data_IF_538851145831
#
_entry.id   IF_538851145831
#
_cell.length_a   1.000
_cell.length_b   1.000
_cell.length_c   1.000
_cell.angle_alpha   90.00
_cell.angle_beta   90.00
_cell.angle_gamma   90.00
#
_symmetry.space_group_name_H-M   'P 1'
#
loop_
_entity.id
_entity.type
_entity.pdbx_description
1 polymer ?
#
# COMPACT_ATOMS: atom_id res chain seq x y z
N UNK A 1 -17.72 7.72 0.00
CA UNK A 1 -17.97 8.70 -1.73
C UNK A 1 -17.95 9.54 -1.04
N UNK A 2 -18.58 10.69 -2.37
CA UNK A 2 -19.21 11.61 -1.83
C UNK A 2 -20.45 11.98 -1.76
N UNK A 3 -21.24 10.97 -1.75
CA UNK A 3 -22.49 10.59 -1.52
C UNK A 3 -22.97 10.56 0.13
N UNK A 4 -21.54 10.24 0.69
CA UNK A 4 -21.61 9.78 2.26
C UNK A 4 -21.60 8.36 2.50
N UNK A 5 -21.98 7.38 1.77
CA UNK A 5 -21.47 6.46 1.66
C UNK A 5 -20.33 5.34 1.72
N UNK A 6 -19.80 4.82 2.57
CA UNK A 6 -18.65 3.74 2.76
C UNK A 6 -18.52 2.54 1.93
N UNK A 7 -17.51 1.94 1.95
CA UNK A 7 -17.27 1.08 0.81
C UNK A 7 -15.96 0.30 1.76
N UNK A 8 -16.46 -1.12 2.01
CA UNK A 8 -14.96 -1.96 2.14
C UNK A 8 -14.44 -2.66 1.43
N UNK A 9 -13.33 -2.27 0.92
CA UNK A 9 -12.49 -3.12 0.00
C UNK A 9 -11.49 -4.34 0.59
N UNK A 10 -11.59 -5.71 -0.05
CA UNK A 10 -10.53 -6.48 0.09
C UNK A 10 -10.11 -7.68 -1.10
N UNK A 11 -9.28 -8.26 -1.12
CA UNK A 11 -8.58 -9.43 -1.66
C UNK A 11 -9.66 -10.50 -1.16
N UNK A 12 -10.06 -11.26 -2.30
CA UNK A 12 -10.21 -12.36 -2.65
C UNK A 12 -9.95 -13.80 -2.52
N UNK A 13 -9.16 -14.22 -1.96
CA UNK A 13 -8.75 -15.68 -2.34
C UNK A 13 -9.55 -17.16 -1.73
N UNK A 14 -9.15 -17.72 -2.97
CA UNK A 14 -10.52 -18.48 -3.47
C UNK A 14 -9.53 -20.18 -2.83
N UNK A 15 -9.98 -21.14 -1.63
CA UNK A 15 -8.98 -21.87 -1.19
C UNK A 15 -9.36 -23.29 -1.55
N UNK A 16 -10.74 -23.66 -2.44
CA UNK A 16 -11.36 -24.37 -2.80
C UNK A 16 -10.12 -24.94 -3.69
N UNK A 17 -10.09 -26.45 -3.70
CA UNK A 17 -9.00 -27.23 -4.32
C UNK A 17 -9.73 -27.32 -5.77
N UNK A 18 -10.85 -26.93 -6.17
CA UNK A 18 -10.76 -27.02 -7.86
C UNK A 18 -10.39 -25.17 -8.12
N UNK A 19 -9.86 -24.24 -7.11
CA UNK A 19 -9.51 -23.18 -7.71
C UNK A 19 -8.73 -22.64 -6.69
N UNK A 20 -7.90 -23.23 -6.32
CA UNK A 20 -7.00 -22.52 -5.39
C UNK A 20 -6.34 -20.91 -5.41
N UNK A 21 -6.60 -20.05 -5.13
CA UNK A 21 -5.89 -18.43 -4.89
C UNK A 21 -6.37 -17.47 -5.16
N UNK A 22 -5.80 -16.27 -5.81
CA UNK A 22 -6.21 -14.83 -6.05
C UNK A 22 -7.58 -15.05 -7.08
N UNK A 23 -8.74 -14.91 -6.57
CA UNK A 23 -9.89 -14.51 -6.68
C UNK A 23 -10.22 -13.28 -7.36
N UNK A 24 -9.51 -12.04 -7.31
CA UNK A 24 -10.07 -10.39 -7.27
C UNK A 24 -9.92 -10.15 -6.51
N UNK A 25 -10.09 -9.03 -6.51
CA UNK A 25 -10.91 -7.72 -5.30
C UNK A 25 -11.97 -7.60 -5.18
N UNK A 26 -12.57 -7.11 -3.94
CA UNK A 26 -14.00 -7.15 -4.06
C UNK A 26 -14.67 -6.16 -3.08
N UNK A 27 -15.79 -5.59 -3.48
CA UNK A 27 -16.20 -4.28 -2.94
C UNK A 27 -17.61 -4.75 -1.91
N UNK A 28 -17.86 -3.93 -0.78
CA UNK A 28 -19.33 -4.00 -0.56
C UNK A 28 -19.42 -2.83 0.44
N UNK A 29 -20.83 -2.18 0.12
CA UNK A 29 -20.91 -1.26 1.20
C UNK A 29 -21.32 -1.39 2.56
N UNK A 30 -20.98 -0.36 3.22
CA UNK A 30 -20.47 -0.42 5.00
C UNK A 30 -21.50 0.21 5.81
N UNK A 31 -22.28 -0.04 6.00
CA UNK A 31 -23.15 0.92 7.13
C UNK A 31 -22.72 1.11 8.47
N UNK A 32 -21.66 2.50 8.60
CA UNK A 32 -20.71 3.09 9.48
C UNK A 32 -21.60 3.15 11.02
N UNK A 33 -23.12 3.26 10.79
CA UNK A 33 -23.98 3.73 11.68
C UNK A 33 -24.29 2.16 12.64
N UNK A 34 -24.59 1.37 11.53
CA UNK A 34 -25.00 -0.31 12.08
C UNK A 34 -23.80 -1.10 12.22
N UNK A 35 -22.57 -0.77 12.03
CA UNK A 35 -21.24 -1.36 12.35
C UNK A 35 -21.52 -2.46 11.47
N UNK A 36 -22.06 -2.61 10.34
CA UNK A 36 -22.45 -4.05 9.05
C UNK A 36 -21.92 -3.13 7.65
N UNK A 37 -21.71 -4.27 7.14
CA UNK A 37 -21.91 -4.56 5.64
C UNK A 37 -23.12 -5.00 5.29
N UNK A 38 -23.76 -4.17 4.30
CA UNK A 38 -24.89 -4.39 3.67
C UNK A 38 -24.67 -4.16 2.25
N UNK A 39 -25.95 -4.76 1.51
CA UNK A 39 -25.70 -5.37 0.15
C UNK A 39 -24.87 -6.30 -0.25
N UNK A 40 -24.86 -6.54 -1.57
CA UNK A 40 -23.91 -7.42 -1.94
C UNK A 40 -22.56 -7.35 -2.15
N UNK A 41 -22.31 -8.04 -2.22
CA UNK A 41 -20.38 -8.01 -2.26
C UNK A 41 -20.18 -8.49 -3.90
N UNK A 42 -19.58 -7.19 -4.60
CA UNK A 42 -19.21 -7.45 -5.56
C UNK A 42 -18.12 -7.63 -5.79
N UNK A 43 -17.36 -8.25 -7.70
CA UNK A 43 -15.83 -8.10 -7.57
C UNK A 43 -15.93 -6.98 -8.66
N UNK A 44 -14.87 -6.16 -8.12
CA UNK A 44 -14.73 -4.73 -8.83
C UNK A 44 -13.44 -4.88 -9.98
N UNK A 45 -12.47 -5.81 -9.75
CA UNK A 45 -11.31 -5.59 -9.94
C UNK A 45 -10.57 -6.93 -10.23
N UNK A 46 -9.89 -7.16 -11.09
CA UNK A 46 -9.18 -9.15 -11.38
C UNK A 46 -7.91 -9.12 -10.92
N UNK A 47 -7.17 -7.54 -11.03
CA UNK A 47 -5.68 -7.69 -10.78
C UNK A 47 -5.62 -7.36 -12.04
N UNK A 48 -3.71 -7.39 -12.13
CA UNK A 48 -2.61 -7.95 -13.32
C UNK A 48 -2.52 -9.03 -13.69
N UNK A 49 -1.22 -9.51 -14.94
CA UNK A 49 -0.40 -10.14 -15.00
C UNK A 49 0.60 -10.33 -13.98
N UNK A 50 1.04 -9.49 -13.00
CA UNK A 50 1.87 -9.18 -11.91
C UNK A 50 1.28 -10.34 -10.20
N UNK A 51 0.28 -11.27 -10.95
CA UNK A 51 -0.52 -11.84 -10.02
C UNK A 51 -1.29 -11.60 -9.09
N UNK A 52 -1.47 -12.18 -7.68
CA UNK A 52 -1.83 -11.74 -6.25
C UNK A 52 -2.04 -10.00 -6.54
N UNK A 53 -3.41 -9.14 -5.76
CA UNK A 53 -3.74 -7.84 -5.97
C UNK A 53 -4.36 -7.90 -4.85
N UNK A 54 -3.27 -7.14 -3.39
CA UNK A 54 -4.28 -7.04 -2.13
C UNK A 54 -3.67 -5.38 -1.91
N UNK A 55 -4.74 -5.60 -0.51
CA UNK A 55 -4.45 -4.12 0.13
C UNK A 55 -5.10 -2.97 -0.90
N UNK A 56 -6.32 -3.37 -1.45
CA UNK A 56 -6.86 -2.28 -2.46
C UNK A 56 -6.85 -0.72 -1.97
N UNK A 57 -6.98 0.29 -2.25
CA UNK A 57 -7.51 1.27 -1.73
C UNK A 57 -7.35 1.93 -3.06
N UNK A 58 -8.63 3.27 -2.72
CA UNK A 58 -9.40 4.17 -3.40
C UNK A 58 -8.82 5.68 -2.97
N UNK A 59 -8.61 6.30 -3.73
CA UNK A 59 -8.38 7.76 -4.12
C UNK A 59 -9.18 8.60 -5.01
N UNK A 60 -9.97 9.46 -4.77
CA UNK A 60 -10.88 10.21 -4.90
C UNK A 60 -9.90 11.18 -6.17
N UNK A 61 -9.73 11.57 -7.04
CA UNK A 61 -8.82 12.45 -7.55
C UNK A 61 -9.46 13.06 -9.03
N UNK A 62 -9.75 14.30 -9.26
CA UNK A 62 -10.23 15.09 -10.80
C UNK A 62 -11.42 14.15 -11.41
N UNK A 63 -12.37 13.65 -10.73
CA UNK A 63 -13.05 12.64 -11.32
C UNK A 63 -12.65 11.52 -11.20
N UNK A 64 -11.74 11.13 -11.05
CA UNK A 64 -11.61 9.46 -11.01
C UNK A 64 -11.31 8.92 -9.91
N UNK A 65 -11.50 7.81 -9.77
CA UNK A 65 -11.32 6.95 -8.66
C UNK A 65 -10.00 5.90 -8.92
N UNK A 66 -8.81 6.12 -8.18
CA UNK A 66 -7.59 5.20 -8.58
C UNK A 66 -7.26 4.45 -7.30
N UNK A 67 -7.48 2.98 -7.72
CA UNK A 67 -7.43 1.90 -7.27
C UNK A 67 -6.18 1.56 -7.28
N UNK A 68 -4.96 1.73 -6.23
CA UNK A 68 -3.62 1.01 -5.68
C UNK A 68 -3.77 -0.38 -5.11
N UNK A 69 -2.94 -0.99 -6.22
CA UNK A 69 -3.04 -2.31 -5.13
C UNK A 69 -1.48 -2.89 -4.95
N UNK A 70 -1.02 -3.60 -3.68
CA UNK A 70 0.27 -4.29 -3.41
C UNK A 70 -0.05 -5.66 -4.25
N UNK A 71 0.84 -5.70 -5.33
CA UNK A 71 0.65 -6.84 -6.49
C UNK A 71 2.26 -8.22 -6.29
N UNK A 72 2.18 -9.26 -6.90
CA UNK A 72 3.37 -10.30 -7.12
C UNK A 72 3.49 -10.71 -5.46
N UNK A 73 2.85 -10.57 -5.19
CA UNK A 73 2.95 -11.32 -3.46
C UNK A 73 4.39 -10.55 -2.80
N UNK A 74 4.67 -11.00 -1.41
CA UNK A 74 5.39 -10.06 -0.72
C UNK A 74 7.08 -10.02 -0.32
N UNK A 75 7.26 -10.87 -1.67
CA UNK A 75 8.70 -11.32 -1.84
C UNK A 75 9.55 -10.63 -2.68
N UNK A 76 10.92 -11.21 -3.73
CA UNK A 76 11.23 -10.14 -4.36
C UNK A 76 10.60 -9.47 -6.02
N UNK A 77 9.36 -10.27 -5.85
CA UNK A 77 8.37 -9.86 -7.01
C UNK A 77 7.39 -8.61 -6.70
N UNK A 78 7.01 -7.98 -5.23
CA UNK A 78 6.33 -7.40 -5.04
C UNK A 78 6.07 -6.31 -5.88
N UNK A 79 5.52 -5.18 -5.93
CA UNK A 79 5.58 -4.04 -6.48
C UNK A 79 3.91 -3.33 -5.72
N UNK A 80 3.66 -2.41 -6.82
CA UNK A 80 2.34 -1.43 -6.43
C UNK A 80 2.14 -1.42 -7.96
N UNK A 81 0.64 -1.69 -7.94
CA UNK A 81 -0.38 -1.13 -9.65
C UNK A 81 -1.21 -0.63 -9.18
N UNK A 82 -1.73 0.29 -9.88
CA UNK A 82 -2.66 1.34 -10.38
C UNK A 82 -3.34 1.12 -11.57
N UNK A 83 -4.60 1.66 -10.84
CA UNK A 83 -5.87 1.50 -11.86
C UNK A 83 -7.02 2.43 -11.59
N UNK A 84 -7.39 3.20 -12.70
CA UNK A 84 -8.59 4.27 -12.80
C UNK A 84 -9.67 3.80 -13.31
N UNK A 85 -11.15 4.46 -12.74
CA UNK A 85 -11.93 4.17 -13.17
C UNK A 85 -13.25 5.97 -12.77
N UNK A 86 -13.95 6.20 -14.24
CA UNK A 86 -15.09 6.90 -13.93
C UNK A 86 -16.23 6.58 -12.85
N UNK A 87 -16.28 5.49 -12.25
CA UNK A 87 -17.19 5.15 -11.33
C UNK A 87 -16.62 3.67 -11.02
N UNK A 88 -16.93 3.59 -9.29
CA UNK A 88 -17.03 2.43 -8.42
C UNK A 88 -17.26 1.10 -9.16
N UNK A 89 -18.27 0.67 -10.37
CA UNK A 89 -18.34 -0.24 -10.38
C UNK A 89 -17.39 -0.43 -11.91
N UNK A 90 -16.70 0.47 -12.55
CA UNK A 90 -15.80 0.51 -13.54
C UNK A 90 -16.22 1.02 -15.12
N UNK A 91 -16.21 0.43 -15.93
CA UNK A 91 -14.72 -0.39 -16.20
C UNK A 91 -13.09 0.71 -15.68
N UNK A 92 -12.66 -0.25 -15.29
CA UNK A 92 -10.87 -0.32 -14.62
C UNK A 92 -10.02 -0.24 -15.70
N UNK A 93 -9.85 0.13 -15.91
CA UNK A 93 -8.37 0.86 -16.83
C UNK A 93 -6.88 0.67 -16.34
N UNK A 94 -5.87 0.07 -16.65
CA UNK A 94 -4.62 0.10 -15.61
C UNK A 94 -3.30 0.94 -16.32
N UNK A 95 -3.03 1.53 -15.44
CA UNK A 95 -1.88 2.63 -15.91
C UNK A 95 -0.62 2.28 -16.97
N UNK A 96 -0.53 2.61 -17.71
CA UNK A 96 0.39 2.88 -18.95
C UNK A 96 1.61 2.57 -18.26
N UNK A 97 1.47 3.13 -16.97
CA UNK A 97 3.21 2.92 -16.03
C UNK A 97 3.41 1.96 -15.60
N UNK A 98 2.67 0.94 -15.52
CA UNK A 98 2.51 0.10 -14.65
C UNK A 98 3.99 -0.80 -14.45
N UNK A 99 4.69 -1.27 -13.42
CA UNK A 99 3.90 -1.38 -12.18
C UNK A 99 4.34 0.63 -11.97
N UNK A 100 3.31 1.11 -10.79
CA UNK A 100 3.99 2.20 -10.18
C UNK A 100 4.82 1.98 -9.52
N UNK A 101 5.77 1.07 -8.73
CA UNK A 101 6.85 0.46 -8.16
C UNK A 101 7.35 -0.87 -8.01
N UNK A 102 8.49 -1.29 -8.34
CA UNK A 102 9.00 -2.59 -7.92
C UNK A 102 10.53 -2.36 -7.91
N UNK A 103 11.08 -3.61 -7.48
CA UNK A 103 12.61 -3.64 -7.05
C UNK A 103 13.10 -4.90 -7.56
N UNK A 104 11.83 -5.72 -8.98
CA UNK A 104 11.94 -7.21 -9.06
C UNK A 104 13.08 -7.15 -10.21
N UNK A 105 13.51 -6.12 -10.94
CA UNK A 105 13.91 -6.09 -11.88
C UNK A 105 15.76 -5.63 -11.64
N UNK A 106 15.22 -4.73 -10.41
CA UNK A 106 16.95 -3.96 -10.09
C UNK A 106 17.33 -4.57 -8.86
N UNK A 107 18.11 -5.69 -8.86
CA UNK A 107 18.52 -6.60 -7.87
C UNK A 107 19.55 -5.62 -7.24
N UNK A 108 20.22 -5.03 -7.52
CA UNK A 108 21.45 -3.66 -7.11
C UNK A 108 20.38 -2.84 -6.15
N UNK A 109 18.94 -2.35 -6.47
CA UNK A 109 18.54 -1.46 -5.31
C UNK A 109 18.04 -1.66 -4.14
N UNK A 110 18.34 -0.67 -2.79
CA UNK A 110 19.23 -1.28 -1.26
C UNK A 110 17.57 -1.38 -0.56
N UNK A 111 16.26 -0.95 -1.72
CA UNK A 111 14.99 -0.90 -0.84
C UNK A 111 14.31 -2.27 -1.70
N UNK A 112 14.84 -3.22 -1.43
CA UNK A 112 14.30 -4.42 -2.39
C UNK A 112 12.75 -4.79 -1.60
N UNK A 113 12.14 -5.91 -2.08
CA UNK A 113 10.58 -5.65 -2.02
C UNK A 113 9.61 -5.12 -1.79
N UNK A 114 10.20 -3.53 -2.92
CA UNK A 114 9.38 -2.68 -2.43
C UNK A 114 7.88 -2.83 -3.22
N UNK A 115 6.84 -2.56 -2.77
CA UNK A 115 5.20 -2.71 -3.21
C UNK A 115 4.53 -2.26 -1.98
N UNK A 116 3.20 -2.71 -2.14
CA UNK A 116 2.16 -2.23 -1.01
C UNK A 116 2.07 -0.80 -0.87
N UNK A 117 1.89 0.37 -1.47
CA UNK A 117 1.67 1.85 -1.39
C UNK A 117 0.88 1.92 -1.05
N UNK A 118 0.91 3.53 0.23
CA UNK A 118 -0.51 4.47 0.34
C UNK A 118 -0.01 5.75 0.08
N UNK A 119 -1.31 6.60 -0.90
CA UNK A 119 -0.80 8.01 -1.52
C UNK A 119 -1.28 8.71 0.02
N UNK A 120 -0.06 9.42 -0.01
CA UNK A 120 -0.20 10.50 0.92
C UNK A 120 -0.14 11.95 0.09
N UNK A 121 -0.96 13.17 0.20
CA UNK A 121 -0.29 14.23 -0.27
C UNK A 121 -0.40 15.68 0.92
N UNK A 122 0.54 16.86 0.85
CA UNK A 122 0.47 18.11 1.40
C UNK A 122 0.80 19.12 0.70
N UNK A 123 -0.28 20.19 0.70
CA UNK A 123 -0.39 20.76 -0.30
C UNK A 123 -0.21 20.17 -1.79
N UNK A 124 0.21 20.69 -2.49
CA UNK A 124 0.54 20.64 -4.05
C UNK A 124 1.47 19.58 -4.30
N UNK A 125 2.12 18.89 -2.92
CA UNK A 125 2.77 17.56 -3.28
C UNK A 125 2.35 16.53 -2.71
N UNK A 126 2.75 15.30 -3.93
CA UNK A 126 2.29 14.10 -3.54
C UNK A 126 3.29 12.74 -3.28
N UNK A 127 3.05 11.71 -2.97
CA UNK A 127 3.79 10.87 -2.06
C UNK A 127 3.08 9.64 -2.17
N UNK A 128 3.81 8.59 -2.16
CA UNK A 128 3.50 7.54 -1.31
C UNK A 128 4.38 6.63 -0.61
N UNK A 129 3.55 6.27 0.60
CA UNK A 129 4.53 5.21 1.56
C UNK A 129 4.70 3.89 0.68
N UNK A 130 5.25 3.22 0.64
CA UNK A 130 5.55 1.78 0.92
C UNK A 130 6.36 1.22 1.66
N UNK A 131 5.92 -0.37 1.45
CA UNK A 131 6.78 -1.25 2.51
C UNK A 131 7.87 -1.52 1.58
N UNK A 132 8.99 -1.95 2.48
CA UNK A 132 10.05 -2.74 1.50
C UNK A 132 10.93 -3.22 2.41
N UNK A 133 11.91 -3.61 2.19
CA UNK A 133 13.10 -4.38 2.97
C UNK A 133 14.50 -4.05 2.68
N UNK A 134 15.56 -4.16 3.09
CA UNK A 134 16.86 -4.38 3.31
C UNK A 134 17.89 -5.26 3.36
N UNK A 135 18.17 -6.38 2.43
CA UNK A 135 18.73 -7.12 2.27
C UNK A 135 20.46 -7.68 2.57
N UNK A 136 21.21 -8.21 3.57
CA UNK A 136 22.11 -8.24 3.58
C UNK A 136 23.14 -8.30 2.22
N UNK A 137 22.72 -9.09 1.60
CA UNK A 137 23.42 -9.55 0.54
C UNK A 137 22.69 -9.03 -0.82
N UNK A 138 22.92 -8.99 -1.87
CA UNK A 138 21.56 -9.20 -3.03
C UNK A 138 20.97 -10.37 -2.95
N UNK A 139 19.45 -9.89 -3.31
CA UNK A 139 18.13 -11.13 -2.81
C UNK A 139 18.70 -12.05 -1.83
N UNK A 140 19.28 -11.40 -0.45
CA UNK A 140 19.82 -12.16 1.07
C UNK A 140 18.38 -12.05 1.82
N UNK A 141 18.70 -12.76 2.81
CA UNK A 141 17.84 -12.37 4.37
C UNK A 141 18.03 -11.01 4.61
N UNK A 142 16.46 -10.47 4.63
CA UNK A 142 16.10 -9.20 5.77
C UNK A 142 16.13 -9.02 6.57
N UNK A 143 17.25 -8.86 7.68
CA UNK A 143 16.81 -8.97 8.90
C UNK A 143 16.25 -7.75 10.01
N UNK A 144 16.16 -6.61 9.18
CA UNK A 144 15.37 -5.71 10.06
C UNK A 144 13.80 -5.89 9.63
N UNK A 145 13.46 -7.12 8.84
CA UNK A 145 12.10 -7.49 8.17
C UNK A 145 11.58 -6.27 7.24
N UNK A 146 10.45 -5.90 7.18
CA UNK A 146 9.73 -5.10 6.53
C UNK A 146 9.79 -3.43 7.05
N UNK A 147 10.23 -2.61 6.92
CA UNK A 147 10.79 -1.03 6.65
C UNK A 147 9.41 -0.37 6.02
N UNK A 148 9.09 1.17 6.22
CA UNK A 148 7.97 1.71 5.76
C UNK A 148 9.12 2.79 5.13
N UNK A 149 8.82 3.18 3.64
CA UNK A 149 9.74 4.23 3.39
C UNK A 149 9.02 5.20 2.51
N UNK A 150 9.24 6.18 2.13
CA UNK A 150 8.20 7.21 1.46
C UNK A 150 9.08 7.53 0.19
N UNK A 151 8.40 8.05 -1.10
CA UNK A 151 8.60 8.06 -2.22
C UNK A 151 7.87 9.43 -2.91
N UNK A 152 8.50 10.42 -3.33
CA UNK A 152 7.72 11.36 -3.93
C UNK A 152 7.09 10.89 -5.55
N UNK A 153 5.61 11.26 -5.87
CA UNK A 153 5.13 11.26 -7.09
C UNK A 153 4.62 12.54 -7.95
N UNK A 154 4.52 12.01 -9.07
CA UNK A 154 4.19 13.37 -10.22
C UNK A 154 2.78 12.80 -10.68
N UNK A 155 1.68 13.69 -11.12
CA UNK A 155 0.75 13.58 -11.56
C UNK A 155 1.51 13.57 -13.67
N UNK A 156 1.38 12.47 -14.09
CA UNK A 156 1.58 12.35 -15.89
C UNK A 156 0.19 12.03 -16.18
N UNK A 157 -0.10 12.60 -17.10
CA UNK A 157 -1.32 12.46 -18.22
C UNK A 157 -2.02 11.69 -17.19
N UNK A 158 -2.48 12.43 -16.03
CA UNK A 158 -3.40 11.93 -14.98
C UNK A 158 -3.12 10.46 -14.40
N UNK A 159 -2.54 10.25 -14.91
CA UNK A 159 -1.42 9.17 -13.88
C UNK A 159 -0.34 9.12 -12.92
N UNK A 160 -0.35 7.94 -11.63
CA UNK A 160 0.96 8.78 -10.85
C UNK A 160 1.75 8.24 -11.36
N UNK A 161 2.74 8.98 -10.74
CA UNK A 161 4.48 8.10 -11.20
C UNK A 161 5.45 8.14 -10.16
N UNK A 162 6.44 7.70 -10.25
CA UNK A 162 7.58 8.18 -8.87
C UNK A 162 8.31 9.15 -9.58
N UNK A 163 8.84 10.40 -9.05
CA UNK A 163 9.05 11.50 -9.05
C UNK A 163 10.41 11.40 -10.23
N UNK A 164 11.12 10.68 -9.48
CA UNK A 164 12.34 10.01 -10.83
C UNK A 164 11.96 9.65 -11.88
N UNK A 165 10.54 9.73 -12.41
CA UNK A 165 10.36 9.16 -13.89
C UNK A 165 10.80 7.21 -14.17
N UNK A 166 10.84 7.15 -12.87
CA UNK A 166 11.60 5.45 -12.99
C UNK A 166 10.19 4.49 -12.49
N UNK A 167 10.35 3.26 -12.01
CA UNK A 167 9.13 2.40 -11.04
C UNK A 167 9.97 1.90 -9.56
N UNK A 168 11.36 2.43 -9.83
CA UNK A 168 12.52 2.26 -8.71
C UNK A 168 12.42 3.20 -7.51
N UNK A 169 12.27 2.71 -6.40
CA UNK A 169 12.24 3.78 -5.13
C UNK A 169 13.57 4.17 -4.92
N UNK A 170 13.83 5.29 -4.59
CA UNK A 170 14.91 6.00 -4.12
C UNK A 170 15.12 5.83 -2.58
N UNK A 171 16.40 5.82 -2.19
CA UNK A 171 16.65 5.96 -0.84
C UNK A 171 16.54 7.31 0.37
N UNK A 172 16.52 8.31 -0.69
CA UNK A 172 16.56 9.39 -0.05
C UNK A 172 15.50 10.16 -1.18
N UNK A 173 14.61 10.70 -0.32
CA UNK A 173 13.54 12.15 -1.35
C UNK A 173 13.20 12.99 -0.69
N UNK A 174 13.68 14.11 -0.90
CA UNK A 174 13.48 15.13 -0.75
C UNK A 174 11.92 16.14 -0.09
N UNK A 175 11.66 16.25 1.02
CA UNK A 175 10.53 16.47 1.34
C UNK A 175 10.75 18.07 2.26
N UNK A 176 9.87 18.45 2.39
CA UNK A 176 9.69 19.56 3.13
C UNK A 176 9.61 19.62 4.73
N UNK A 177 10.44 20.36 5.53
CA UNK A 177 10.74 20.06 6.56
C UNK A 177 9.80 19.82 7.43
N UNK A 178 8.80 20.65 7.74
CA UNK A 178 7.68 20.60 8.50
C UNK A 178 6.94 19.24 8.67
N UNK A 179 7.20 18.18 6.82
CA UNK A 179 6.58 17.31 6.97
C UNK A 179 7.20 16.05 7.75
N UNK A 180 7.98 16.02 7.98
CA UNK A 180 9.17 15.33 9.26
C UNK A 180 8.91 15.88 10.80
N UNK A 181 8.55 17.31 10.63
CA UNK A 181 8.25 17.67 12.29
C UNK A 181 7.83 15.98 12.98
N UNK A 182 8.21 15.47 13.55
CA UNK A 182 8.16 14.44 14.75
C UNK A 182 6.88 14.53 15.33
N UNK A 183 5.98 14.60 16.00
CA UNK A 183 5.11 14.90 17.27
C UNK A 183 5.59 14.06 18.20
N UNK A 184 6.35 14.12 18.33
CA UNK A 184 7.18 13.95 19.64
C UNK A 184 6.76 14.33 20.51
N UNK A 185 5.35 13.92 21.25
CA UNK A 185 4.87 13.90 22.08
C UNK A 185 6.10 13.43 23.37
N UNK A 186 6.87 14.27 24.22
CA UNK A 186 8.00 13.48 25.24
C UNK A 186 6.92 12.77 26.15
N UNK A 187 6.63 11.18 25.79
CA UNK A 187 6.28 10.18 26.20
C UNK A 187 7.48 8.99 26.48
N UNK A 188 8.47 9.49 27.24
CA UNK A 188 9.45 8.03 27.69
C UNK A 188 8.85 7.40 28.95
N UNK A 189 8.21 6.02 28.49
CA UNK A 189 7.90 5.31 29.76
C UNK A 189 9.16 4.57 29.72
N UNK A 190 9.74 4.39 31.00
CA UNK A 190 10.69 3.10 31.57
C UNK A 190 9.87 2.21 31.95
N UNK A 191 9.74 1.06 30.75
CA UNK A 191 9.44 -0.69 31.53
C UNK A 191 10.72 -1.07 32.02
N UNK A 192 10.58 -1.26 33.41
CA UNK A 192 11.72 -2.73 33.75
C UNK A 192 11.16 -3.86 33.89
N UNK A 193 11.05 -4.92 32.74
CA UNK A 193 11.30 -6.07 32.97
C UNK A 193 11.93 -6.73 33.80
N UNK A 194 10.87 -7.71 35.06
CA UNK A 194 11.55 -9.02 35.71
C UNK A 194 11.77 -10.17 34.78
N UNK A 195 12.31 -11.04 34.97
CA UNK A 195 13.17 -11.97 34.37
C UNK A 195 12.06 -13.01 34.19
N UNK A 196 10.59 -13.18 35.09
CA UNK A 196 9.90 -13.77 35.01
C UNK A 196 8.26 -13.19 34.50
N UNK A 197 8.06 -12.17 34.17
CA UNK A 197 6.93 -11.54 33.23
C UNK A 197 6.77 -11.52 32.34
N UNK A 198 6.07 -12.17 31.54
CA UNK A 198 5.34 -11.96 30.15
C UNK A 198 5.14 -10.76 29.95
N UNK A 199 5.33 -9.83 28.88
CA UNK A 199 5.11 -8.51 28.37
C UNK A 199 3.60 -8.43 28.64
N UNK A 200 3.31 -6.99 29.86
CA UNK A 200 1.61 -6.91 29.51
C UNK A 200 1.01 -6.71 28.60
N UNK A 201 -0.35 -7.35 28.04
CA UNK A 201 -0.92 -7.22 27.11
C UNK A 201 -1.10 -5.87 26.85
N UNK A 202 -1.45 -4.31 27.80
CA UNK A 202 -1.34 -3.24 27.04
C UNK A 202 -0.32 -2.90 26.70
N UNK A 203 1.01 -3.28 26.11
CA UNK A 203 2.27 -2.54 25.39
C UNK A 203 1.66 -2.49 24.12
N UNK A 204 0.96 -1.52 23.44
CA UNK A 204 0.17 -1.44 22.34
C UNK A 204 0.55 -1.24 20.95
N UNK A 205 1.96 -0.47 21.39
CA UNK A 205 3.02 0.03 20.69
C UNK A 205 4.20 0.59 20.63
N UNK A 206 5.26 0.28 20.26
CA UNK A 206 6.48 0.74 20.48
C UNK A 206 6.41 1.70 18.81
N UNK A 207 6.24 2.85 19.45
CA UNK A 207 6.58 4.17 18.06
C UNK A 207 8.26 3.82 18.37
N UNK A 208 8.53 4.20 17.42
CA UNK A 208 10.20 4.31 17.40
C UNK A 208 10.18 5.39 16.33
#
# INVERSE_FOLDING_TARGET
>A
DDDGRHYFLNMLFDWRLENPGFAGTVIQEFDAKARRLVGQRRHFYKGTALGVCEGPQILKKDGWYYLLCAAGGTGYSHAATVARARSLDGPWEDSPYMPLMTTKDDPSNPLQKSGHCCFLHKGEDWYVTQICARPLTQRGNCILGRETALQKIEWVDGWPRLANGTHHPELSVEVEADVLTPVCTDHSETVTFAPDRSLPVSFKTLRV
#
